data_IF_598889975446
#
_entry.id   IF_598889975446
#
_cell.length_a   1.000
_cell.length_b   1.000
_cell.length_c   1.000
_cell.angle_alpha   90.00
_cell.angle_beta   90.00
_cell.angle_gamma   90.00
#
_symmetry.space_group_name_H-M   'P 1'
#
loop_
_entity.id
_entity.type
_entity.pdbx_description
1 polymer ?
#
# COMPACT_ATOMS: atom_id res chain seq x y z
N UNK A 1 32.02 -0.61 -47.37
CA UNK A 1 31.27 -0.37 -46.77
C UNK A 1 30.30 -0.73 -45.76
N UNK A 2 30.11 -2.06 -45.87
CA UNK A 2 28.60 -2.44 -45.00
C UNK A 2 29.52 -2.64 -43.46
N UNK A 3 30.84 -3.07 -43.69
CA UNK A 3 31.89 -3.82 -41.99
C UNK A 3 32.75 -2.59 -41.55
N UNK A 4 32.57 -1.51 -42.17
CA UNK A 4 32.89 -0.20 -41.36
C UNK A 4 31.90 0.17 -41.18
N UNK A 5 30.61 0.37 -41.37
CA UNK A 5 29.59 1.15 -40.15
C UNK A 5 29.20 0.04 -38.99
N UNK A 6 29.46 -1.06 -39.17
CA UNK A 6 29.15 -2.48 -38.38
C UNK A 6 29.94 -2.14 -37.13
N UNK A 7 31.43 -1.65 -37.50
CA UNK A 7 32.59 -1.02 -36.40
C UNK A 7 32.38 -0.38 -35.88
N UNK A 8 31.60 0.91 -36.41
CA UNK A 8 31.12 2.05 -36.07
C UNK A 8 30.06 1.79 -35.13
N UNK A 9 29.21 1.33 -35.32
CA UNK A 9 27.91 1.20 -34.70
C UNK A 9 28.50 0.43 -33.61
N UNK A 10 29.22 -1.08 -33.20
CA UNK A 10 29.78 -1.82 -32.39
C UNK A 10 30.49 -0.35 -31.14
N UNK A 11 31.60 -0.06 -32.00
CA UNK A 11 31.94 1.64 -31.26
C UNK A 11 31.13 2.50 -30.18
N UNK A 12 30.23 3.17 -31.18
CA UNK A 12 29.52 3.83 -30.31
C UNK A 12 28.45 3.39 -29.24
N UNK A 13 27.62 1.78 -29.72
CA UNK A 13 27.56 1.05 -28.40
C UNK A 13 28.33 1.03 -27.65
N UNK A 14 29.50 0.63 -27.35
CA UNK A 14 30.11 0.96 -26.59
C UNK A 14 30.43 2.07 -25.82
N UNK A 15 30.56 2.95 -26.62
CA UNK A 15 30.99 4.16 -26.38
C UNK A 15 29.60 4.79 -25.50
N UNK A 16 28.83 4.31 -25.83
CA UNK A 16 26.94 4.78 -25.24
C UNK A 16 26.75 4.13 -23.86
N UNK A 17 27.57 3.08 -23.85
CA UNK A 17 27.82 2.36 -22.37
C UNK A 17 28.77 2.50 -21.27
N UNK A 18 29.60 3.49 -21.40
CA UNK A 18 30.88 4.15 -21.11
C UNK A 18 30.60 5.51 -20.62
N UNK A 19 29.24 5.70 -20.76
CA UNK A 19 29.03 7.05 -20.14
C UNK A 19 27.43 6.83 -19.53
N UNK A 20 27.21 5.74 -19.33
CA UNK A 20 25.88 6.06 -18.13
C UNK A 20 26.24 5.86 -16.48
N UNK A 21 25.55 7.08 -16.04
CA UNK A 21 25.67 6.90 -14.75
C UNK A 21 24.66 6.02 -14.10
N UNK A 22 24.90 5.33 -13.35
CA UNK A 22 24.08 3.98 -12.75
C UNK A 22 23.71 4.85 -11.53
N UNK A 23 22.41 4.34 -11.54
CA UNK A 23 21.45 4.62 -10.32
C UNK A 23 21.42 4.03 -9.06
N UNK A 24 21.24 3.90 -8.25
CA UNK A 24 21.45 2.56 -6.72
C UNK A 24 20.58 3.51 -5.93
N UNK A 25 19.17 2.90 -5.37
CA UNK A 25 18.77 3.27 -3.86
C UNK A 25 19.53 2.43 -3.14
N UNK A 26 19.77 2.83 -1.81
CA UNK A 26 19.85 2.61 -0.39
C UNK A 26 18.88 2.90 0.47
N UNK A 27 18.67 1.99 1.20
CA UNK A 27 17.61 2.19 2.74
C UNK A 27 18.43 2.69 3.28
N UNK A 28 18.01 4.07 4.36
CA UNK A 28 19.25 4.40 5.40
C UNK A 28 19.39 3.25 6.56
N UNK A 29 20.80 3.09 6.33
CA UNK A 29 21.58 2.45 7.76
C UNK A 29 21.87 1.14 6.96
N UNK A 30 21.08 0.72 5.97
CA UNK A 30 21.98 -0.15 4.67
C UNK A 30 23.59 -0.05 4.57
N UNK A 31 23.76 -1.00 3.55
CA UNK A 31 25.12 -1.33 2.81
C UNK A 31 24.74 -1.36 1.71
N UNK A 32 25.62 -0.66 0.80
CA UNK A 32 25.84 -0.74 -0.64
C UNK A 32 27.05 -1.37 -1.47
N UNK A 33 26.97 -2.55 -2.18
CA UNK A 33 28.69 -2.39 -2.74
C UNK A 33 28.40 -2.27 -4.04
N UNK A 34 29.37 -1.12 -4.43
CA UNK A 34 29.18 -0.58 -6.02
C UNK A 34 30.97 -1.29 -6.86
N UNK A 35 29.89 -2.35 -7.96
CA UNK A 35 30.59 -3.31 -8.39
C UNK A 35 31.84 -2.13 -9.64
N UNK A 36 32.81 -2.19 -10.22
CA UNK A 36 33.06 -2.62 -11.53
C UNK A 36 32.94 -3.71 -12.38
N UNK A 37 32.13 -3.30 -13.33
CA UNK A 37 31.71 -4.26 -14.62
C UNK A 37 32.08 -3.96 -15.65
N UNK A 38 32.96 -3.31 -15.98
CA UNK A 38 34.32 -4.06 -16.85
C UNK A 38 35.17 -5.10 -17.25
N UNK A 39 34.85 -6.17 -18.12
CA UNK A 39 35.39 -7.20 -18.23
C UNK A 39 36.99 -7.20 -17.94
N UNK A 40 37.58 -6.10 -19.32
CA UNK A 40 38.97 -5.62 -19.09
C UNK A 40 39.35 -4.33 -18.58
N UNK A 41 40.15 -4.18 -17.84
CA UNK A 41 40.36 -2.96 -16.91
C UNK A 41 41.75 -2.16 -17.59
N UNK A 42 41.68 -1.29 -18.20
CA UNK A 42 42.73 -0.94 -18.83
C UNK A 42 44.04 -0.75 -17.72
N UNK A 43 45.65 -0.90 -18.81
CA UNK A 43 46.52 -0.71 -17.71
C UNK A 43 46.40 0.23 -16.92
N UNK A 44 47.10 0.59 -15.72
CA UNK A 44 46.85 1.57 -14.16
C UNK A 44 48.16 1.09 -13.52
N UNK A 45 48.61 2.68 -12.65
CA UNK A 45 49.50 2.24 -11.80
C UNK A 45 48.39 2.74 -10.42
N UNK A 46 47.62 3.05 -10.37
CA UNK A 46 46.41 3.53 -9.48
C UNK A 46 44.83 3.98 -9.76
N UNK A 47 44.52 2.42 -8.98
CA UNK A 47 42.73 3.18 -8.79
C UNK A 47 42.58 3.55 -8.13
N UNK A 48 41.02 4.24 -8.15
CA UNK A 48 40.87 4.60 -7.17
C UNK A 48 39.24 5.14 -7.19
N UNK A 49 38.31 4.99 -5.59
CA UNK A 49 37.28 5.94 -5.67
C UNK A 49 37.40 6.83 -5.20
N UNK A 50 36.69 7.91 -5.72
CA UNK A 50 35.75 8.98 -5.05
C UNK A 50 34.70 9.56 -4.93
N UNK A 51 33.96 10.52 -4.09
CA UNK A 51 33.11 10.58 -3.73
C UNK A 51 32.23 12.00 -4.62
N UNK A 52 31.54 12.44 -4.46
CA UNK A 52 30.78 13.25 -5.35
C UNK A 52 31.46 14.87 -5.39
N UNK A 53 32.48 15.09 -4.37
CA UNK A 53 33.69 16.34 -4.26
C UNK A 53 34.80 16.12 -4.41
N UNK A 54 35.19 14.86 -4.62
CA UNK A 54 36.47 13.99 -6.05
C UNK A 54 36.90 14.29 -4.79
N UNK A 55 36.95 13.67 -3.66
CA UNK A 55 37.34 13.36 -2.41
C UNK A 55 37.88 11.69 -2.20
N UNK A 56 39.09 11.38 -2.37
CA UNK A 56 39.57 10.04 -2.09
C UNK A 56 38.99 8.97 -1.56
N UNK A 57 37.82 8.08 -1.54
CA UNK A 57 37.65 7.25 -0.54
C UNK A 57 38.73 6.03 -0.23
N UNK A 58 39.08 5.70 -1.20
CA UNK A 58 40.18 4.36 -1.12
C UNK A 58 41.01 4.56 -2.45
N UNK A 59 42.48 4.40 -2.27
CA UNK A 59 43.44 4.24 -3.43
C UNK A 59 43.76 2.91 -3.08
N UNK A 60 44.21 2.14 -4.64
CA UNK A 60 44.89 0.80 -4.69
C UNK A 60 45.83 1.06 -5.69
N UNK A 61 47.63 0.36 -5.19
CA UNK A 61 48.75 0.59 -6.07
C UNK A 61 48.72 -0.60 -6.39
N UNK A 62 48.40 -0.81 -7.81
CA UNK A 62 49.18 -1.76 -8.66
C UNK A 62 50.34 -2.35 -8.37
N UNK A 63 51.40 -1.95 -8.68
CA UNK A 63 52.89 -2.17 -7.94
C UNK A 63 52.77 -3.37 -7.58
N UNK A 64 52.26 -2.58 -5.74
CA UNK A 64 52.90 -2.75 -4.36
C UNK A 64 51.81 -3.65 -3.85
N UNK A 65 49.97 -3.73 -4.82
CA UNK A 65 49.31 -4.41 -4.37
C UNK A 65 48.66 -3.53 -2.78
N UNK A 66 48.97 -2.19 -2.34
CA UNK A 66 48.45 -1.58 -1.18
C UNK A 66 47.44 -1.02 -1.62
N UNK A 67 46.47 -1.06 -0.36
CA UNK A 67 45.18 -0.37 -0.22
C UNK A 67 45.23 1.01 0.63
N UNK A 68 44.92 1.84 0.39
CA UNK A 68 44.62 2.76 1.56
C UNK A 68 43.73 3.80 1.54
N UNK A 69 42.97 3.55 2.61
CA UNK A 69 41.98 4.36 2.73
C UNK A 69 41.87 5.35 3.40
N UNK A 70 41.21 6.67 2.85
CA UNK A 70 40.62 7.80 3.27
C UNK A 70 39.98 8.03 5.24
N UNK A 71 41.36 8.84 5.65
CA UNK A 71 40.83 8.70 6.93
C UNK A 71 39.43 8.38 7.91
N UNK A 72 38.53 9.51 6.63
CA UNK A 72 36.75 9.78 7.26
C UNK A 72 36.02 8.52 7.01
N UNK A 73 37.00 7.49 6.11
CA UNK A 73 36.23 6.52 5.93
C UNK A 73 36.39 4.53 6.02
N UNK A 74 37.93 4.84 7.11
CA UNK A 74 38.27 3.66 7.59
C UNK A 74 37.72 2.36 8.27
N UNK A 75 36.18 2.96 8.87
CA UNK A 75 35.58 2.11 9.26
C UNK A 75 33.90 2.15 9.11
N UNK A 76 34.01 2.55 7.84
CA UNK A 76 32.48 2.94 6.84
C UNK A 76 33.00 2.05 5.32
N UNK A 77 34.09 1.83 4.99
CA UNK A 77 34.53 1.15 3.71
C UNK A 77 34.97 -0.21 4.04
N UNK A 78 34.78 -1.36 2.77
CA UNK A 78 35.63 -2.04 2.46
C UNK A 78 35.58 -2.04 1.27
N UNK A 79 37.27 -2.66 0.75
CA UNK A 79 37.33 -2.27 -0.70
C UNK A 79 37.87 -3.67 -0.66
N UNK A 80 37.94 -4.57 -2.28
CA UNK A 80 38.08 -5.63 -2.89
C UNK A 80 38.79 -5.62 -3.62
N UNK A 81 39.95 -6.13 -3.37
CA UNK A 81 41.17 -5.88 -3.93
C UNK A 81 41.45 -6.89 -4.95
N UNK A 82 40.77 -8.02 -5.13
CA UNK A 82 40.28 -8.61 -6.50
C UNK A 82 39.43 -8.21 -7.67
N UNK A 83 38.20 -7.62 -7.44
CA UNK A 83 37.29 -7.04 -8.18
C UNK A 83 37.46 -5.63 -8.01
N UNK A 84 38.09 -4.75 -7.28
CA UNK A 84 38.05 -3.54 -6.82
C UNK A 84 36.94 -2.87 -6.78
N UNK A 85 35.72 -3.49 -6.03
CA UNK A 85 34.04 -2.92 -5.58
C UNK A 85 34.50 -2.54 -4.19
N UNK A 86 33.62 -1.52 -4.19
CA UNK A 86 33.46 -0.22 -3.15
C UNK A 86 32.21 -1.22 -1.84
N UNK A 87 32.28 -1.33 -1.19
CA UNK A 87 31.86 -1.67 -0.50
C UNK A 87 30.99 -0.17 0.75
N UNK A 88 30.02 0.57 0.93
CA UNK A 88 30.20 1.41 1.75
C UNK A 88 28.95 0.89 2.67
N UNK A 89 29.25 1.17 4.23
CA UNK A 89 28.34 0.57 5.12
C UNK A 89 27.83 1.63 5.50
N UNK A 90 26.69 1.61 6.79
CA UNK A 90 25.77 2.39 7.76
C UNK A 90 25.61 3.82 6.72
N UNK A 91 24.88 3.41 5.62
CA UNK A 91 24.50 5.17 4.43
C UNK A 91 23.53 5.89 4.83
N UNK A 92 24.21 7.08 5.27
CA UNK A 92 23.26 7.93 5.62
C UNK A 92 22.57 9.36 4.41
N UNK A 93 21.79 9.48 4.43
CA UNK A 93 21.08 10.54 3.47
C UNK A 93 22.28 11.86 3.05
N UNK A 94 23.01 12.14 4.03
CA UNK A 94 23.88 12.83 3.73
C UNK A 94 25.06 12.21 2.96
N UNK A 95 25.86 10.88 2.82
CA UNK A 95 25.91 10.24 1.72
C UNK A 95 25.56 9.80 0.41
N UNK A 96 24.45 10.39 0.27
CA UNK A 96 23.72 10.60 -1.11
C UNK A 96 24.50 10.96 -2.37
N UNK A 97 24.96 10.86 -3.30
CA UNK A 97 25.78 11.51 -4.04
C UNK A 97 26.13 10.57 -5.47
N UNK A 98 27.44 11.22 -6.21
CA UNK A 98 28.14 10.47 -6.96
C UNK A 98 29.08 9.77 -5.89
N UNK A 99 29.56 8.51 -7.02
CA UNK A 99 30.84 7.79 -6.69
C UNK A 99 31.16 7.03 -7.92
N UNK A 100 32.50 7.52 -7.79
CA UNK A 100 33.14 7.29 -9.11
C UNK A 100 34.63 6.67 -8.81
N UNK A 101 34.63 5.46 -10.26
CA UNK A 101 36.07 4.71 -9.92
C UNK A 101 36.58 5.46 -11.19
N UNK A 102 37.88 5.73 -10.83
CA UNK A 102 39.05 6.15 -11.82
C UNK A 102 40.53 5.10 -11.65
N UNK A 103 41.19 4.83 -13.30
CA UNK A 103 42.28 4.63 -13.28
C UNK A 103 43.31 6.23 -13.53
N UNK A 104 44.51 6.01 -13.03
CA UNK A 104 45.94 6.41 -13.23
C UNK A 104 46.85 5.49 -13.84
N UNK A 105 47.46 6.36 -15.02
CA UNK A 105 48.65 5.39 -15.48
C UNK A 105 49.08 6.81 -16.35
N UNK A 106 49.29 6.08 -17.62
CA UNK A 106 49.50 7.16 -19.03
C UNK A 106 48.60 8.44 -19.13
N UNK A 107 47.57 7.65 -18.71
CA UNK A 107 46.10 8.63 -19.14
C UNK A 107 45.33 8.22 -17.49
N UNK A 108 44.31 9.51 -17.27
CA UNK A 108 43.46 8.92 -16.71
C UNK A 108 41.64 8.67 -17.19
N UNK A 109 41.60 7.60 -16.72
CA UNK A 109 40.30 7.13 -17.32
C UNK A 109 39.19 6.79 -16.17
N UNK A 110 38.14 7.48 -16.34
CA UNK A 110 36.79 7.24 -15.78
C UNK A 110 36.09 5.92 -16.00
N UNK A 111 36.25 4.78 -14.97
CA UNK A 111 35.77 3.23 -15.27
C UNK A 111 34.28 3.11 -14.74
N UNK A 112 33.75 3.97 -14.02
CA UNK A 112 32.27 3.64 -13.59
C UNK A 112 31.85 4.91 -12.66
N UNK A 113 30.61 5.23 -12.83
CA UNK A 113 30.08 6.52 -11.66
C UNK A 113 28.51 5.94 -11.36
N UNK A 114 28.31 6.17 -9.96
CA UNK A 114 26.95 5.72 -9.69
C UNK A 114 26.22 6.51 -8.71
N UNK A 115 25.14 6.88 -9.38
CA UNK A 115 24.41 7.98 -8.56
C UNK A 115 24.12 7.07 -7.40
N UNK A 116 24.59 7.37 -6.15
CA UNK A 116 23.63 7.07 -5.28
C UNK A 116 22.96 7.49 -3.92
N UNK A 117 21.45 7.52 -4.27
CA UNK A 117 20.54 7.66 -3.37
C UNK A 117 20.14 7.15 -2.27
N UNK A 118 20.35 7.89 -0.80
CA UNK A 118 19.59 6.71 0.31
C UNK A 118 18.23 7.70 0.94
N UNK A 119 17.35 6.48 0.80
CA UNK A 119 16.27 7.06 1.40
C UNK A 119 15.86 5.81 2.69
N UNK A 120 14.78 6.90 3.01
CA UNK A 120 14.26 6.09 4.30
C UNK A 120 13.18 4.73 3.67
N UNK A 121 12.68 3.73 4.72
CA UNK A 121 11.42 2.84 4.30
C UNK A 121 10.38 3.67 4.52
N UNK A 122 9.57 2.94 3.58
CA UNK A 122 8.24 4.10 3.52
C UNK A 122 7.54 3.84 4.62
N UNK A 123 6.81 4.91 5.56
CA UNK A 123 5.72 4.20 6.42
C UNK A 123 4.12 3.07 5.89
N UNK A 124 3.59 2.79 7.11
CA UNK A 124 2.63 1.90 6.24
C UNK A 124 1.65 3.04 6.18
N UNK A 125 0.62 2.99 4.75
CA UNK A 125 -0.60 3.63 4.93
C UNK A 125 -1.45 3.41 5.57
N UNK A 126 -2.57 4.77 5.36
CA UNK A 126 -3.49 4.69 6.49
C UNK A 126 -4.64 4.42 5.48
N UNK A 127 -5.48 3.14 5.44
CA UNK A 127 -6.57 3.12 5.11
C UNK A 127 -7.41 3.10 5.84
N UNK A 128 -8.67 4.10 5.66
CA UNK A 128 -10.03 4.63 6.40
C UNK A 128 -10.86 4.67 5.65
N UNK A 129 -12.07 3.65 6.17
CA UNK A 129 -13.57 3.56 6.29
C UNK A 129 -14.04 5.01 6.20
N UNK A 130 -14.60 5.74 5.10
CA UNK A 130 -15.52 6.73 5.36
C UNK A 130 -16.69 6.80 5.11
N UNK A 131 -16.95 5.73 4.66
CA UNK A 131 -19.05 5.63 5.03
C UNK A 131 -19.09 4.12 4.23
N UNK A 132 -20.16 3.51 4.68
CA UNK A 132 -20.82 2.25 4.58
C UNK A 132 -22.35 2.06 4.55
N UNK A 133 -22.64 1.31 3.53
CA UNK A 133 -23.75 0.93 3.40
C UNK A 133 -24.16 -0.10 2.94
N UNK A 134 -25.46 -1.01 3.53
CA UNK A 134 -26.05 -2.41 2.97
C UNK A 134 -27.18 -2.57 2.63
N UNK A 135 -27.55 -3.23 1.94
CA UNK A 135 -29.00 -3.99 1.14
C UNK A 135 -28.56 -5.80 1.00
N UNK A 136 -29.78 -6.02 0.86
CA UNK A 136 -30.12 -7.25 1.07
C UNK A 136 -29.03 -8.48 0.17
N UNK A 137 -28.70 -7.68 -0.82
CA UNK A 137 -27.80 -8.70 -1.84
C UNK A 137 -26.47 -7.39 -1.89
N UNK A 138 -25.90 -6.14 -1.14
CA UNK A 138 -25.27 -5.38 -1.44
C UNK A 138 -24.32 -4.38 -0.64
N UNK A 139 -22.70 -5.11 -0.68
CA UNK A 139 -22.26 -4.20 0.26
C UNK A 139 -21.38 -2.81 -0.34
N UNK A 140 -21.32 -1.72 -0.10
CA UNK A 140 -20.80 -0.70 -0.87
C UNK A 140 -20.07 0.26 0.41
N UNK A 141 -18.54 -0.49 0.24
CA UNK A 141 -17.71 0.78 1.40
C UNK A 141 -17.23 1.40 0.60
N UNK A 142 -17.16 3.05 1.09
CA UNK A 142 -16.18 4.33 0.59
C UNK A 142 -15.38 4.25 1.46
N UNK A 143 -13.95 4.16 1.05
CA UNK A 143 -12.57 4.15 1.26
C UNK A 143 -11.77 5.31 0.91
N UNK A 144 -10.57 5.94 1.71
CA UNK A 144 -9.59 6.52 1.55
C UNK A 144 -8.06 5.29 2.01
N UNK A 145 -7.26 5.51 1.01
CA UNK A 145 -5.67 5.35 1.56
C UNK A 145 -5.37 6.33 1.16
N UNK A 146 -4.21 6.73 2.35
CA UNK A 146 -3.71 8.00 2.06
C UNK A 146 -1.73 7.27 2.46
N UNK A 147 -1.15 8.20 2.31
CA UNK A 147 0.52 7.90 2.47
C UNK A 147 1.11 9.15 2.38
N UNK A 148 2.02 9.70 2.65
CA UNK A 148 3.03 11.03 2.82
C UNK A 148 2.98 11.51 1.31
N UNK A 149 1.76 12.79 0.99
CA UNK A 149 1.87 12.94 -0.04
C UNK A 149 0.71 13.09 -1.31
N UNK A 150 0.41 11.69 -0.96
CA UNK A 150 -0.50 10.74 -1.91
C UNK A 150 -1.76 10.32 -1.12
N UNK A 151 -2.81 10.20 -1.93
CA UNK A 151 -4.03 9.92 -1.83
C UNK A 151 -4.86 9.20 -2.41
N UNK A 152 -5.43 8.17 -2.12
CA UNK A 152 -6.51 7.22 -3.49
C UNK A 152 -7.69 7.52 -2.68
N UNK A 153 -8.77 7.89 -3.03
CA UNK A 153 -10.55 7.44 -2.71
C UNK A 153 -11.04 6.79 -3.52
N UNK A 154 -11.78 5.57 -2.95
CA UNK A 154 -12.19 4.53 -3.90
C UNK A 154 -13.36 4.25 -3.07
N UNK A 155 -14.29 3.00 -4.14
CA UNK A 155 -15.38 2.65 -3.51
C UNK A 155 -15.24 1.44 -3.55
N UNK A 156 -15.71 0.41 -2.85
CA UNK A 156 -15.75 -1.41 -2.85
C UNK A 156 -17.06 -1.42 -3.31
N UNK A 157 -17.89 -1.81 -4.23
CA UNK A 157 -19.34 -2.00 -4.64
C UNK A 157 -19.02 -3.74 -5.75
N UNK A 158 -20.10 -4.80 -5.46
CA UNK A 158 -20.28 -5.96 -6.09
C UNK A 158 -18.68 -7.19 -6.00
N UNK A 159 -18.10 -6.62 -4.27
CA UNK A 159 -17.48 -7.70 -4.39
C UNK A 159 -16.15 -7.53 -5.02
N UNK A 160 -15.78 -6.00 -5.29
CA UNK A 160 -14.92 -5.17 -6.43
C UNK A 160 -14.98 -3.77 -6.10
N UNK A 161 -13.64 -3.64 -6.28
CA UNK A 161 -12.77 -1.84 -6.65
C UNK A 161 -12.04 -1.68 -7.81
N UNK A 162 -12.13 -0.84 -8.36
CA UNK A 162 -11.03 -0.34 -9.56
C UNK A 162 -10.00 -0.09 -8.60
N UNK A 163 -8.72 -0.99 -9.61
CA UNK A 163 -7.71 -0.82 -9.38
C UNK A 163 -6.90 0.34 -9.38
N UNK A 164 -6.02 0.96 -8.68
CA UNK A 164 -6.05 2.61 -9.15
C UNK A 164 -4.34 2.79 -8.56
N UNK A 165 -3.15 3.41 -9.16
CA UNK A 165 -1.99 3.57 -8.87
C UNK A 165 -2.04 4.97 -9.08
N UNK A 166 -1.33 5.76 -7.64
CA UNK A 166 -1.19 7.34 -7.56
C UNK A 166 0.62 7.19 -7.64
N UNK A 167 1.60 7.48 -8.33
CA UNK A 167 3.32 7.75 -8.19
C UNK A 167 3.02 9.22 -8.05
N UNK A 168 4.20 9.36 -6.99
CA UNK A 168 4.51 11.25 -6.57
C UNK A 168 6.70 10.88 -6.49
N UNK A 169 7.68 11.42 -7.11
CA UNK A 169 8.46 11.24 -7.22
C UNK A 169 8.86 9.62 -7.31
N UNK A 170 9.57 9.17 -6.17
CA UNK A 170 9.86 7.68 -6.20
C UNK A 170 8.93 7.18 -5.00
N UNK A 171 7.72 7.88 -4.78
CA UNK A 171 6.43 6.86 -4.02
C UNK A 171 5.70 6.33 -4.25
N UNK A 172 5.35 5.45 -4.32
CA UNK A 172 3.92 4.47 -4.87
C UNK A 172 2.99 4.38 -4.18
N UNK A 173 1.64 4.82 -4.44
CA UNK A 173 0.25 3.74 -3.33
C UNK A 173 -0.26 3.40 -4.56
N UNK A 174 -0.43 2.47 -4.33
CA UNK A 174 -1.64 0.85 -5.21
C UNK A 174 -2.61 0.59 -4.18
N UNK A 175 -3.61 0.79 -4.63
CA UNK A 175 -5.13 0.03 -4.23
C UNK A 175 -5.73 -0.65 -5.13
N UNK A 176 -5.95 -1.79 -4.56
CA UNK A 176 -6.34 -3.35 -5.00
C UNK A 176 -7.24 -3.96 -3.61
N UNK A 177 -8.41 -4.50 -4.74
CA UNK A 177 -9.61 -5.64 -3.43
C UNK A 177 -9.85 -6.65 -4.65
N UNK A 178 -9.81 -7.70 -3.16
CA UNK A 178 -10.86 -9.20 -3.96
C UNK A 178 -11.84 -8.85 -3.17
N UNK A 179 -12.67 -10.14 -3.21
CA UNK A 179 -13.79 -10.45 -2.24
C UNK A 179 -13.84 -10.01 -0.89
N UNK A 180 -12.94 -10.69 -0.17
CA UNK A 180 -12.65 -10.84 1.47
C UNK A 180 -12.06 -9.64 2.18
N UNK A 181 -10.96 -8.49 0.94
CA UNK A 181 -10.36 -7.49 2.00
C UNK A 181 -9.91 -6.09 0.46
N UNK A 182 -9.85 -4.99 1.02
CA UNK A 182 -9.55 -3.97 0.18
C UNK A 182 -7.54 -4.01 1.33
N UNK A 183 -6.57 -3.87 0.42
CA UNK A 183 -5.60 -3.87 0.29
C UNK A 183 -5.15 -2.36 -0.10
N UNK A 184 -4.21 -1.69 0.56
CA UNK A 184 -3.45 -0.68 -0.04
C UNK A 184 -1.88 -1.05 0.23
N UNK A 185 -0.94 -0.56 -0.90
CA UNK A 185 0.19 -0.81 -0.52
C UNK A 185 1.17 0.44 -0.99
N UNK A 186 2.02 1.08 0.04
CA UNK A 186 2.58 2.35 -0.23
C UNK A 186 3.75 1.71 -0.36
N UNK A 187 4.52 1.80 -1.64
CA UNK A 187 6.31 1.44 -2.03
C UNK A 187 7.14 2.62 -2.60
N UNK A 188 7.98 2.52 -2.06
CA UNK A 188 9.50 2.96 -2.95
C UNK A 188 10.71 2.30 -3.56
N UNK A 189 11.73 2.85 -3.85
CA UNK A 189 12.51 1.46 -4.51
C UNK A 189 13.07 0.55 -3.58
N UNK A 190 13.19 1.16 -2.14
CA UNK A 190 13.46 0.53 -1.07
C UNK A 190 12.42 -0.52 -0.38
N UNK A 191 12.08 0.03 -0.52
CA UNK A 191 10.71 -1.05 0.51
C UNK A 191 9.07 -0.35 0.19
N UNK A 192 8.66 -1.42 0.90
CA UNK A 192 7.09 -1.41 0.95
C UNK A 192 6.31 -1.69 2.21
N UNK A 193 4.96 -1.30 2.50
CA UNK A 193 4.27 -1.61 3.34
C UNK A 193 2.52 -1.15 2.97
N UNK A 194 2.02 -2.02 3.41
CA UNK A 194 0.77 -2.49 2.87
C UNK A 194 -0.22 -2.17 4.55
N UNK A 195 -0.92 -1.85 4.39
CA UNK A 195 -2.30 -1.66 5.34
C UNK A 195 -4.03 -2.62 4.45
N UNK A 196 -4.71 -3.55 5.30
CA UNK A 196 -5.63 -4.21 4.99
C UNK A 196 -6.60 -4.01 5.92
N UNK A 197 -8.18 -3.65 4.89
CA UNK A 197 -9.46 -4.12 5.31
C UNK A 197 -9.82 -5.53 5.62
N UNK A 198 -10.50 -6.20 6.41
CA UNK A 198 -11.11 -7.40 5.77
C UNK A 198 -12.55 -6.81 5.38
N UNK A 199 -13.34 -7.28 4.52
CA UNK A 199 -14.85 -6.66 4.34
C UNK A 199 -15.84 -7.55 4.70
N UNK A 200 -15.17 -8.95 4.99
CA UNK A 200 -16.74 -9.72 6.21
C UNK A 200 -16.56 -8.58 7.26
N UNK A 201 -15.53 -8.34 8.08
CA UNK A 201 -16.03 -7.77 9.53
C UNK A 201 -16.69 -6.79 9.52
N UNK A 202 -17.02 -5.88 8.02
CA UNK A 202 -17.65 -4.55 7.51
C UNK A 202 -18.78 -5.12 7.54
N UNK A 203 -19.10 -6.10 6.32
CA UNK A 203 -20.80 -6.61 6.31
C UNK A 203 -20.88 -7.54 6.68
N UNK A 204 -20.25 -8.48 7.49
CA UNK A 204 -21.36 -9.48 8.15
C UNK A 204 -21.47 -9.06 9.72
N UNK A 205 -20.93 -8.11 10.12
CA UNK A 205 -21.44 -7.69 11.72
C UNK A 205 -22.41 -7.01 11.81
N UNK A 206 -22.86 -6.09 10.50
CA UNK A 206 -24.24 -5.17 10.58
C UNK A 206 -25.24 -5.95 9.58
N UNK A 207 -25.16 -6.48 9.27
CA UNK A 207 -26.59 -7.67 8.87
C UNK A 207 -27.38 -7.94 9.91
N UNK A 208 -26.14 -9.09 11.05
CA UNK A 208 -27.14 -9.24 12.18
C UNK A 208 -27.88 -8.03 12.97
N UNK A 209 -27.11 -6.95 12.65
CA UNK A 209 -27.47 -5.43 13.50
C UNK A 209 -28.70 -4.78 12.98
N UNK A 210 -29.44 -5.26 11.64
CA UNK A 210 -29.94 -4.89 10.53
C UNK A 210 -31.33 -5.84 10.87
N UNK A 211 -31.40 -7.66 11.33
CA UNK A 211 -31.92 -8.85 11.19
C UNK A 211 -32.10 -8.44 12.57
N UNK A 212 -31.73 -8.06 13.63
CA UNK A 212 -32.35 -8.09 14.75
C UNK A 212 -33.49 -6.48 14.99
N UNK A 213 -33.02 -6.00 14.54
CA UNK A 213 -34.10 -4.62 14.45
C UNK A 213 -34.91 -4.76 13.77
N UNK A 214 -35.47 -5.33 12.64
CA UNK A 214 -36.20 -6.09 11.79
C UNK A 214 -37.28 -7.05 12.72
N UNK A 215 -36.61 -8.04 13.24
CA UNK A 215 -37.49 -9.02 14.14
C UNK A 215 -38.26 -7.99 15.55
N UNK A 216 -37.35 -7.25 15.84
CA UNK A 216 -38.10 -6.70 16.92
C UNK A 216 -39.39 -5.43 16.39
N UNK A 217 -39.07 -4.80 15.62
CA UNK A 217 -39.94 -3.58 15.13
C UNK A 217 -41.43 -4.86 14.18
N UNK A 218 -41.14 -5.90 13.84
CA UNK A 218 -42.13 -7.38 13.49
C UNK A 218 -43.11 -7.68 14.56
N UNK A 219 -42.24 -8.19 15.31
CA UNK A 219 -42.71 -8.78 16.73
C UNK A 219 -43.79 -7.07 17.31
N UNK A 220 -43.05 -6.03 17.88
CA UNK A 220 -44.38 -4.91 17.81
C UNK A 220 -45.27 -5.11 17.35
N UNK A 221 -45.27 -4.91 15.88
CA UNK A 221 -46.07 -5.21 14.99
C UNK A 221 -47.15 -6.26 15.44
N UNK A 222 -46.82 -7.48 15.39
CA UNK A 222 -47.88 -8.40 15.72
C UNK A 222 -48.32 -8.33 17.08
N UNK A 223 -47.58 -8.00 18.31
CA UNK A 223 -48.07 -7.87 19.31
C UNK A 223 -49.34 -6.47 19.08
N UNK A 224 -49.12 -5.74 18.77
CA UNK A 224 -50.33 -4.86 18.43
C UNK A 224 -51.63 -5.28 17.82
N UNK A 225 -51.66 -6.03 16.49
CA UNK A 225 -52.19 -6.45 15.95
C UNK A 225 -52.88 -7.98 17.10
N UNK A 226 -52.64 -8.44 17.62
CA UNK A 226 -53.23 -9.60 18.45
C UNK A 226 -53.90 -8.70 19.62
N UNK A 227 -53.37 -7.82 20.26
CA UNK A 227 -54.08 -6.75 21.15
C UNK A 227 -55.80 -6.56 20.55
N UNK A 228 -55.44 -5.82 19.05
CA UNK A 228 -56.60 -5.04 18.92
C UNK A 228 -57.81 -6.46 18.25
N UNK A 229 -57.06 -7.73 18.47
CA UNK A 229 -58.47 -8.60 17.82
C UNK A 229 -58.75 -9.10 19.39
N UNK A 230 -58.26 -9.09 20.12
CA UNK A 230 -58.78 -9.63 21.69
C UNK A 230 -59.43 -8.28 22.10
N UNK A 231 -59.12 -7.71 21.93
CA UNK A 231 -59.99 -6.42 22.57
C UNK A 231 -61.38 -5.96 21.63
N UNK A 232 -60.86 -6.59 20.15
CA UNK A 232 -62.61 -6.81 19.63
C UNK A 232 -63.46 -7.55 19.66
N UNK A 233 -62.82 -8.83 20.13
CA UNK A 233 -63.95 -9.84 20.20
C UNK A 233 -64.42 -9.76 21.86
N UNK A 234 -63.69 -8.97 22.68
CA UNK A 234 -64.34 -8.76 24.30
C UNK A 234 -65.19 -7.40 23.92
N UNK A 235 -65.21 -6.78 23.09
CA UNK A 235 -66.49 -5.59 22.55
C UNK A 235 -67.31 -6.22 21.81
N UNK A 236 -67.51 -7.40 20.86
CA UNK A 236 -68.62 -7.59 20.40
C UNK A 236 -68.52 -8.91 21.32
N UNK A 237 -68.40 -9.68 22.36
CA UNK A 237 -68.90 -10.21 22.98
C UNK A 237 -69.78 -9.43 24.01
N UNK A 238 -69.15 -8.58 24.19
CA UNK A 238 -69.74 -7.60 25.24
C UNK A 238 -71.56 -7.17 24.40
N UNK A 239 -71.39 -6.77 23.41
CA UNK A 239 -72.38 -6.51 22.17
C UNK A 239 -73.86 -7.27 21.99
N UNK A 240 -73.24 -9.03 21.70
CA UNK A 240 -73.86 -10.16 22.21
C UNK A 240 -74.64 -10.26 23.68
N UNK A 241 -74.13 -10.20 24.16
CA UNK A 241 -74.59 -10.36 25.64
C UNK A 241 -75.63 -8.74 26.08
N UNK A 242 -75.10 -8.19 25.69
CA UNK A 242 -76.00 -6.67 25.62
C UNK A 242 -77.24 -6.81 25.23
N UNK A 243 -77.35 -7.49 23.93
CA UNK A 243 -78.29 -7.99 23.04
C UNK A 243 -79.49 -8.79 23.56
N UNK A 244 -78.84 -9.88 23.70
CA UNK A 244 -79.39 -10.75 25.04
C UNK A 244 -80.16 -10.90 25.93
N UNK A 245 -79.50 -9.71 26.94
CA UNK A 245 -80.21 -8.94 27.78
C UNK A 245 -81.10 -8.12 27.83
N UNK A 246 -80.84 -7.16 26.71
CA UNK A 246 -82.15 -6.48 26.13
C UNK A 246 -83.22 -7.34 25.69
N UNK A 247 -83.11 -8.05 24.76
CA UNK A 247 -84.31 -9.13 24.42
C UNK A 247 -85.10 -9.48 25.49
N UNK A 248 -84.26 -10.24 26.71
CA UNK A 248 -84.54 -10.67 27.97
C UNK A 248 -85.99 -9.36 28.68
N UNK A 249 -85.61 -8.44 28.55
CA UNK A 249 -86.29 -7.28 29.10
C UNK A 249 -87.56 -7.00 28.36
N UNK A 250 -87.55 -6.87 26.85
CA UNK A 250 -88.63 -6.89 25.70
C UNK A 250 -89.86 -8.08 26.24
N UNK A 251 -89.32 -9.16 26.34
CA UNK A 251 -90.19 -10.44 26.90
C UNK A 251 -90.85 -10.08 28.22
N UNK A 252 -90.32 -9.17 29.25
CA UNK A 252 -90.97 -9.47 30.51
C UNK A 252 -92.05 -8.24 30.88
N UNK A 253 -92.00 -7.29 29.34
CA UNK A 253 -93.08 -5.97 29.38
C UNK A 253 -94.09 -6.27 28.40
N UNK A 254 -94.10 -7.76 27.81
CA UNK A 254 -95.23 -8.13 26.93
C UNK A 254 -96.02 -9.29 27.69
N UNK A 255 -95.82 -9.39 28.81
CA UNK A 255 -96.95 -10.67 29.54
C UNK A 255 -97.49 -10.18 30.82
N UNK A 256 -96.99 -8.20 31.04
CA UNK A 256 -97.85 -7.47 32.21
C UNK A 256 -99.19 -6.84 31.28
N UNK A 257 -99.50 -6.80 30.20
CA UNK A 257 -100.11 -5.66 29.54
C UNK A 257 -101.48 -6.70 28.62
N UNK A 258 -101.69 -7.94 29.46
CA UNK A 258 -102.60 -8.52 28.77
C UNK A 258 -103.37 -9.50 29.85
N UNK A 259 -104.11 -8.61 30.25
CA UNK A 259 -105.26 -8.67 31.57
C UNK A 259 -106.04 -7.79 30.99
#
# INVERSE_FOLDING_TARGET
>A
FIISNIKIIIKLYLEYWFSAEISVFVQTGASVQLNIQTQQLPEFDLLYWSNDKSESIVKYTSETKRVRLHSSYKDRVDFNNKTFSLTLKNMQKTDSGLYTARTSGESENNIVTYRVSVIDAVEAPVLTVNSNWFSSDSCTVNFTCRAPELMINSSYQNNRCSPQEVTSQINTLILDCSEESIICNHSNPVSWKQARINITQLCEENERRQMTTIFYVSSYKIGLIIVCVVVGVIVFAGLVLYCFCKNKKGMSISLILKN
#
